data_IF_016003484225
#
_entry.id   IF_016003484225
#
_cell.length_a   1.000
_cell.length_b   1.000
_cell.length_c   1.000
_cell.angle_alpha   90.00
_cell.angle_beta   90.00
_cell.angle_gamma   90.00
#
_symmetry.space_group_name_H-M   'P 1'
#
loop_
_entity.id
_entity.type
_entity.pdbx_description
1 polymer ?
#
# COMPACT_ATOMS: atom_id res chain seq x y z
N UNK A 1 -8.27 -0.51 -10.14
CA UNK A 1 -9.02 -1.39 -10.12
C UNK A 1 -8.04 -2.61 -10.21
N UNK A 2 -8.85 -3.02 -8.31
CA UNK A 2 -8.75 -4.48 -8.14
C UNK A 2 -9.42 -4.77 -7.67
N UNK A 3 -9.64 -6.19 -7.95
CA UNK A 3 -10.62 -6.79 -7.51
C UNK A 3 -10.44 -8.27 -6.99
N UNK A 4 -10.94 -8.88 -5.40
CA UNK A 4 -10.74 -10.17 -4.83
C UNK A 4 -11.85 -10.71 -4.66
N UNK A 5 -11.81 -11.80 -5.34
CA UNK A 5 -13.14 -12.83 -5.89
C UNK A 5 -13.11 -14.36 -5.01
N UNK A 6 -13.81 -14.50 -4.22
CA UNK A 6 -13.95 -15.63 -3.52
C UNK A 6 -12.63 -16.29 -2.69
N UNK A 7 -11.78 -15.13 -2.41
CA UNK A 7 -10.34 -16.02 -1.97
C UNK A 7 -10.09 -16.77 -0.83
N UNK A 8 -9.53 -17.66 -1.01
CA UNK A 8 -9.43 -18.34 0.31
C UNK A 8 -7.95 -18.89 0.20
N UNK A 9 -7.09 -19.02 1.46
CA UNK A 9 -6.25 -18.90 1.89
C UNK A 9 -5.75 -20.46 3.10
N UNK A 10 -5.86 -21.34 3.33
CA UNK A 10 -4.95 -22.00 4.29
C UNK A 10 -3.92 -22.84 4.14
N UNK A 11 -2.86 -22.50 5.18
CA UNK A 11 -1.91 -23.32 5.62
C UNK A 11 -1.57 -24.12 6.42
N UNK A 12 -2.10 -25.50 5.99
CA UNK A 12 -1.95 -27.23 6.63
C UNK A 12 -3.52 -26.91 7.32
N UNK A 13 -3.40 -26.53 8.77
CA UNK A 13 -4.62 -26.76 9.55
C UNK A 13 -5.36 -25.61 9.77
N UNK A 14 -4.31 -24.38 9.68
CA UNK A 14 -4.67 -22.89 9.69
C UNK A 14 -5.59 -22.08 8.51
N UNK A 15 -6.38 -21.24 8.70
CA UNK A 15 -7.24 -20.74 7.54
C UNK A 15 -6.40 -19.55 7.56
N UNK A 16 -5.99 -18.91 7.11
CA UNK A 16 -5.89 -17.38 7.01
C UNK A 16 -6.83 -16.99 6.42
N UNK A 17 -7.22 -16.68 5.23
CA UNK A 17 -8.49 -16.17 3.98
C UNK A 17 -9.38 -16.76 4.38
N UNK A 18 -10.93 -16.25 4.20
CA UNK A 18 -11.92 -16.92 4.24
C UNK A 18 -13.08 -16.23 3.39
N UNK A 19 -13.20 -16.84 1.93
CA UNK A 19 -13.85 -15.87 1.17
C UNK A 19 -13.68 -14.84 0.89
N UNK A 20 -12.55 -14.24 1.23
CA UNK A 20 -12.64 -12.72 1.19
C UNK A 20 -13.04 -12.42 -0.54
N UNK A 21 -13.80 -11.25 -0.33
CA UNK A 21 -14.61 -10.40 -1.55
C UNK A 21 -14.43 -8.58 -1.17
N UNK A 22 -13.50 -8.05 -2.36
CA UNK A 22 -13.44 -6.90 -2.19
C UNK A 22 -13.41 -6.74 -3.69
N UNK A 23 -13.80 -5.18 -3.73
CA UNK A 23 -13.45 -4.46 -4.90
C UNK A 23 -13.05 -3.19 -4.76
N UNK A 24 -11.70 -2.29 -5.27
CA UNK A 24 -11.16 -0.67 -5.23
C UNK A 24 -11.81 -0.66 -6.56
N UNK A 25 -12.25 0.66 -7.23
CA UNK A 25 -12.26 1.36 -7.80
C UNK A 25 -10.56 1.90 -8.38
N UNK A 26 -10.88 2.56 -9.11
CA UNK A 26 -9.89 3.79 -10.01
C UNK A 26 -10.00 5.15 -9.40
N UNK A 27 -8.97 5.52 -8.18
CA UNK A 27 -8.72 6.66 -8.21
C UNK A 27 -9.48 6.26 -6.41
N UNK A 28 -9.63 5.37 -5.97
CA UNK A 28 -10.09 5.31 -4.80
C UNK A 28 -9.07 4.27 -3.62
N UNK A 29 -9.38 4.95 -2.46
CA UNK A 29 -7.83 4.65 -1.24
C UNK A 29 -8.84 3.29 -0.46
N UNK A 30 -8.71 2.00 -0.46
CA UNK A 30 -9.39 1.13 0.49
C UNK A 30 -8.06 0.32 1.92
N UNK A 31 -9.29 1.30 2.73
CA UNK A 31 -8.24 0.71 4.05
C UNK A 31 -8.75 -0.59 4.50
N UNK A 32 -7.55 -1.68 5.02
CA UNK A 32 -8.40 -2.96 5.45
C UNK A 32 -7.77 -2.69 7.12
N UNK A 33 -8.76 -2.89 7.69
CA UNK A 33 -8.26 -2.57 9.28
C UNK A 33 -8.57 -4.27 9.97
N UNK A 34 -7.46 -4.35 10.56
CA UNK A 34 -7.76 -5.72 11.38
C UNK A 34 -6.73 -5.49 12.42
N UNK A 35 -6.55 -6.93 13.18
CA UNK A 35 -5.55 -6.99 14.47
C UNK A 35 -4.39 -7.54 13.43
N UNK A 36 -3.26 -7.94 13.95
CA UNK A 36 -2.35 -8.90 14.00
C UNK A 36 -3.01 -10.14 13.54
N UNK A 37 -2.80 -11.07 12.21
CA UNK A 37 -3.34 -12.52 11.99
C UNK A 37 -4.76 -12.34 11.25
N UNK A 38 -5.36 -11.23 11.24
CA UNK A 38 -6.31 -11.02 10.82
C UNK A 38 -6.60 -11.44 8.95
N UNK A 39 -5.44 -11.52 8.36
CA UNK A 39 -5.39 -11.75 6.96
C UNK A 39 -4.86 -10.69 6.36
N UNK A 40 -4.15 -8.73 6.52
CA UNK A 40 -4.21 -8.30 6.40
C UNK A 40 -3.32 -8.77 5.14
N UNK A 41 -2.00 -8.98 6.02
CA UNK A 41 -0.62 -8.97 5.11
C UNK A 41 -0.70 -10.59 3.72
N UNK A 42 -1.55 -11.60 4.43
CA UNK A 42 -1.80 -12.43 3.69
C UNK A 42 -2.44 -12.34 2.61
N UNK A 43 -3.37 -10.98 2.78
CA UNK A 43 -4.01 -10.03 1.22
C UNK A 43 -3.16 -10.12 0.06
N UNK A 44 -2.25 -9.15 0.91
CA UNK A 44 -1.74 -8.31 0.07
C UNK A 44 0.16 -8.90 -0.37
N UNK A 45 0.13 -10.19 -0.16
CA UNK A 45 1.54 -11.10 -0.30
C UNK A 45 0.48 -11.68 -1.62
N UNK A 46 -0.74 -12.24 -2.25
CA UNK A 46 -1.34 -12.88 -2.47
C UNK A 46 -1.28 -11.94 -3.86
N UNK A 47 -2.14 -10.86 -3.55
CA UNK A 47 -2.03 -9.57 -4.67
C UNK A 47 -0.23 -9.16 -5.39
N UNK A 48 0.62 -9.50 -4.47
CA UNK A 48 1.93 -9.85 -5.12
C UNK A 48 2.34 -10.31 -5.94
N UNK A 49 1.36 -11.70 -6.00
CA UNK A 49 2.40 -12.94 -6.50
C UNK A 49 3.02 -13.72 -5.76
N UNK A 50 3.44 -13.55 -4.32
CA UNK A 50 3.86 -14.11 -4.05
C UNK A 50 3.30 -15.07 -2.98
N UNK A 51 2.61 -15.19 -2.92
CA UNK A 51 1.90 -16.37 -2.40
C UNK A 51 0.31 -16.81 -3.02
N UNK A 52 0.31 -18.00 -3.70
CA UNK A 52 -0.99 -18.70 -4.38
C UNK A 52 -2.00 -19.04 -3.00
N UNK A 53 -2.78 -18.51 -3.67
CA UNK A 53 -4.12 -18.82 -2.61
C UNK A 53 -4.99 -20.24 -2.73
N UNK A 54 -5.61 -20.63 -1.90
CA UNK A 54 -5.99 -22.30 -1.93
C UNK A 54 -6.95 -22.19 -3.01
N UNK A 55 -7.77 -21.39 -3.03
CA UNK A 55 -8.78 -21.02 -3.97
C UNK A 55 -9.51 -19.21 -4.11
N UNK A 56 -10.36 -19.06 -5.26
CA UNK A 56 -10.38 -18.17 -5.76
C UNK A 56 -9.35 -17.35 -6.60
N UNK A 57 -9.43 -16.28 -6.57
CA UNK A 57 -8.81 -15.32 -7.83
C UNK A 57 -8.92 -13.86 -7.33
N UNK A 58 -7.35 -13.10 -7.67
CA UNK A 58 -7.73 -11.54 -7.46
C UNK A 58 -6.91 -10.94 -8.81
N UNK A 59 -7.79 -9.86 -9.53
CA UNK A 59 -7.39 -9.14 -10.51
C UNK A 59 -6.97 -7.90 -10.54
N UNK A 60 -5.97 -7.45 -11.20
CA UNK A 60 -5.10 -6.15 -11.13
C UNK A 60 -5.23 -5.58 -12.40
N UNK A 61 -6.76 -4.46 -12.53
CA UNK A 61 -7.01 -4.05 -14.23
C UNK A 61 -7.51 -4.83 -14.75
N UNK A 62 -7.91 -6.07 -14.13
CA UNK A 62 -8.67 -7.09 -14.97
C UNK A 62 -8.00 -8.35 -15.45
N UNK A 63 -6.64 -8.12 -15.37
CA UNK A 63 -5.43 -9.40 -15.20
C UNK A 63 -5.51 -10.14 -14.26
N UNK A 64 -5.94 -11.47 -14.38
CA UNK A 64 -5.44 -12.70 -12.82
C UNK A 64 -4.20 -12.59 -12.41
N UNK A 65 -3.97 -12.10 -11.26
CA UNK A 65 -2.96 -12.27 -10.60
C UNK A 65 -2.26 -13.90 -10.24
N UNK A 66 -3.04 -14.72 -10.11
CA UNK A 66 -2.92 -16.43 -10.13
C UNK A 66 -2.32 -17.04 -11.82
N UNK A 67 -2.75 -16.05 -11.96
CA UNK A 67 -2.85 -16.74 -13.89
C UNK A 67 -1.49 -15.95 -14.63
N UNK A 68 -1.65 -14.50 -14.47
CA UNK A 68 -0.51 -13.56 -15.15
C UNK A 68 0.25 -13.01 -14.47
N UNK A 69 1.31 -13.67 -13.42
CA UNK A 69 1.75 -12.29 -12.12
C UNK A 69 2.65 -11.77 -12.59
N UNK A 70 3.28 -12.08 -13.74
CA UNK A 70 4.17 -10.94 -14.08
C UNK A 70 3.89 -9.76 -14.78
N UNK A 71 2.47 -10.02 -15.15
CA UNK A 71 1.57 -8.89 -16.36
C UNK A 71 1.21 -7.72 -15.42
N UNK A 72 0.89 -8.74 -13.81
CA UNK A 72 -0.03 -7.51 -13.05
C UNK A 72 1.35 -6.70 -12.12
N UNK A 73 2.58 -7.43 -12.21
CA UNK A 73 3.71 -6.87 -11.82
C UNK A 73 4.17 -5.15 -11.91
N UNK A 74 3.48 -5.34 -13.50
CA UNK A 74 3.82 -3.81 -13.91
C UNK A 74 3.52 -2.48 -13.53
N UNK A 75 1.88 -3.11 -13.26
CA UNK A 75 0.84 -2.26 -12.74
C UNK A 75 0.70 -2.12 -11.19
N UNK A 76 1.45 -2.72 -10.39
CA UNK A 76 1.57 -2.62 -9.13
C UNK A 76 2.90 -2.18 -8.65
N UNK A 77 2.89 -1.55 -7.42
CA UNK A 77 3.63 -1.03 -6.66
C UNK A 77 3.32 -1.36 -5.12
N UNK A 78 4.56 -1.59 -4.33
CA UNK A 78 4.26 -1.94 -2.42
C UNK A 78 4.95 -1.25 -1.92
N UNK A 79 4.16 -0.65 -0.82
CA UNK A 79 5.37 0.10 -0.19
C UNK A 79 4.79 -0.93 1.34
N UNK A 80 6.23 -1.36 1.77
CA UNK A 80 5.86 -1.81 3.22
C UNK A 80 6.02 -1.23 4.12
N UNK A 81 5.38 -1.47 5.36
CA UNK A 81 5.65 -0.93 6.87
C UNK A 81 7.26 -0.70 7.07
N UNK A 82 8.46 -1.35 6.72
CA UNK A 82 9.75 -0.63 6.79
C UNK A 82 10.38 -0.80 4.75
N UNK A 83 10.90 0.24 4.05
CA UNK A 83 11.59 0.15 3.21
C UNK A 83 12.84 0.12 2.99
N UNK A 84 13.00 -1.58 2.50
CA UNK A 84 14.34 -1.50 2.55
C UNK A 84 15.04 -1.14 1.30
N UNK A 85 15.75 -0.02 1.35
CA UNK A 85 16.64 0.51 0.26
C UNK A 85 18.38 0.31 0.96
N UNK A 86 19.02 0.85 -0.10
CA UNK A 86 20.41 0.52 0.30
C UNK A 86 21.18 1.72 0.62
N UNK A 87 21.49 1.46 1.75
CA UNK A 87 21.77 2.80 2.81
C UNK A 87 23.26 3.00 2.28
N UNK A 88 23.74 2.88 1.66
CA UNK A 88 25.01 3.15 0.95
C UNK A 88 24.93 4.15 -0.06
N UNK A 89 23.79 4.28 -1.10
CA UNK A 89 23.17 4.85 -1.74
C UNK A 89 22.52 6.16 -1.30
N UNK A 90 22.72 7.49 -2.45
CA UNK A 90 22.05 8.32 -1.71
C UNK A 90 20.30 8.10 -2.12
N UNK A 91 19.69 9.25 -1.86
CA UNK A 91 17.93 9.14 -2.10
C UNK A 91 18.17 8.91 -3.81
N UNK A 92 18.48 9.55 -4.34
CA UNK A 92 18.69 9.91 -5.76
C UNK A 92 19.40 8.30 -6.55
N UNK A 93 20.33 8.00 -6.54
CA UNK A 93 20.47 6.56 -6.74
C UNK A 93 19.73 5.53 -6.54
N UNK A 94 18.90 5.20 -4.99
CA UNK A 94 18.65 4.59 -4.91
C UNK A 94 16.83 4.44 -5.74
N UNK A 95 16.58 5.97 -6.45
CA UNK A 95 15.73 5.86 -7.05
C UNK A 95 15.67 5.82 -8.75
N UNK A 96 17.12 5.89 -9.12
CA UNK A 96 17.66 5.29 -10.33
C UNK A 96 17.86 3.79 -10.62
N UNK A 97 17.97 3.42 -9.50
CA UNK A 97 18.14 2.13 -9.54
C UNK A 97 17.00 1.40 -9.82
N UNK A 98 16.28 1.50 -8.78
CA UNK A 98 14.94 0.69 -8.96
C UNK A 98 14.34 0.94 -10.18
N UNK A 99 14.37 2.31 -10.68
CA UNK A 99 13.87 2.69 -11.61
C UNK A 99 14.06 1.68 -13.05
N UNK A 100 15.48 1.83 -13.38
CA UNK A 100 16.48 0.78 -13.95
C UNK A 100 16.03 -0.39 -14.04
N UNK A 101 15.88 -1.19 -12.79
CA UNK A 101 15.24 -2.35 -12.87
C UNK A 101 13.69 -3.01 -12.97
N UNK A 102 12.94 -1.53 -12.85
CA UNK A 102 11.49 -1.64 -13.77
C UNK A 102 11.48 -1.44 -15.13
N UNK A 103 12.72 -1.18 -15.62
CA UNK A 103 12.74 -0.85 -17.31
C UNK A 103 12.56 0.62 -17.72
N UNK A 104 12.64 1.72 -16.88
CA UNK A 104 12.81 2.63 -17.24
C UNK A 104 14.40 3.65 -16.66
N UNK A 105 14.53 4.51 -17.62
CA UNK A 105 15.70 5.62 -17.26
C UNK A 105 15.42 6.78 -17.00
N UNK A 106 15.57 7.87 -16.12
CA UNK A 106 15.26 9.38 -16.41
C UNK A 106 16.48 10.37 -15.70
N UNK A 107 16.22 11.54 -16.14
CA UNK A 107 17.17 12.42 -16.38
C UNK A 107 17.25 12.58 -14.68
N UNK A 108 18.43 13.16 -14.19
CA UNK A 108 18.44 13.62 -12.66
C UNK A 108 17.66 14.48 -12.47
N UNK A 109 16.86 15.69 -13.18
CA UNK A 109 16.63 16.23 -13.10
C UNK A 109 14.69 15.73 -12.72
N UNK A 110 14.79 14.58 -14.12
CA UNK A 110 13.26 13.80 -13.70
C UNK A 110 13.18 13.36 -12.30
N UNK A 111 14.43 12.08 -11.84
CA UNK A 111 14.54 11.52 -10.56
C UNK A 111 14.16 12.94 -9.29
N UNK A 112 15.00 13.82 -9.34
CA UNK A 112 14.56 15.12 -8.55
C UNK A 112 13.06 15.32 -8.58
N UNK A 113 12.37 15.36 -9.82
CA UNK A 113 11.10 15.79 -9.56
C UNK A 113 10.05 15.03 -9.17
N UNK A 114 10.39 13.42 -9.32
CA UNK A 114 9.70 11.96 -8.13
C UNK A 114 10.20 12.50 -6.96
N UNK A 115 10.92 12.52 -6.57
CA UNK A 115 11.66 12.79 -4.88
C UNK A 115 10.90 14.21 -4.49
N UNK A 116 10.49 15.57 -5.21
CA UNK A 116 10.08 16.71 -4.88
C UNK A 116 8.73 16.19 -4.33
N UNK A 117 7.98 15.66 -5.39
CA UNK A 117 6.66 15.57 -5.64
C UNK A 117 5.98 14.49 -4.14
N UNK A 118 6.88 13.93 -3.76
CA UNK A 118 7.06 12.58 -2.29
C UNK A 118 7.66 13.79 -1.26
N UNK A 119 7.61 15.27 -0.99
CA UNK A 119 7.60 16.22 -0.07
C UNK A 119 9.54 15.66 0.39
N UNK A 120 10.14 15.20 -0.22
CA UNK A 120 11.95 14.43 0.26
C UNK A 120 12.28 15.99 -0.02
N UNK A 121 13.09 16.54 0.66
CA UNK A 121 13.77 17.71 0.68
C UNK A 121 14.85 17.83 -0.26
N UNK A 122 15.07 18.37 -1.04
CA UNK A 122 16.28 19.04 -1.88
C UNK A 122 17.94 18.13 -1.49
N UNK A 123 17.73 18.97 -0.06
CA UNK A 123 19.39 18.81 0.50
C UNK A 123 19.33 17.40 1.05
N UNK A 124 17.86 16.46 0.82
CA UNK A 124 18.12 15.18 1.64
C UNK A 124 18.78 14.01 0.04
N UNK A 125 18.23 14.48 -1.20
CA UNK A 125 17.75 13.86 -2.48
C UNK A 125 19.82 13.05 -2.41
N UNK A 126 20.90 14.22 -2.32
CA UNK A 126 21.94 13.31 -2.39
C UNK A 126 22.87 12.97 -0.65
N UNK A 127 22.15 12.93 0.17
CA UNK A 127 22.49 12.01 1.39
C UNK A 127 22.39 10.76 1.46
N UNK A 128 23.49 10.05 1.98
CA UNK A 128 23.53 8.46 2.12
C UNK A 128 21.78 8.13 2.86
N UNK A 129 21.64 6.96 2.27
CA UNK A 129 20.23 6.80 2.76
C UNK A 129 20.27 6.04 4.26
N UNK A 130 21.22 5.91 5.02
CA UNK A 130 21.56 4.81 6.02
C UNK A 130 21.31 6.20 7.46
N UNK A 131 21.25 7.74 7.00
CA UNK A 131 20.96 8.71 7.54
C UNK A 131 19.72 8.62 7.74
N UNK A 132 18.49 8.63 6.98
CA UNK A 132 17.38 9.04 7.17
C UNK A 132 16.34 8.40 7.80
N UNK A 133 15.47 8.79 8.47
CA UNK A 133 14.37 8.53 8.90
C UNK A 133 13.49 7.88 8.26
N UNK A 134 12.76 6.94 9.70
CA UNK A 134 11.57 6.17 8.38
C UNK A 134 10.69 6.83 7.27
N UNK A 135 10.21 8.36 7.64
CA UNK A 135 9.04 8.30 6.56
C UNK A 135 9.95 8.96 5.28
N UNK A 136 11.41 9.21 6.01
CA UNK A 136 12.28 9.76 4.45
C UNK A 136 12.16 8.68 3.50
N UNK A 137 12.54 7.34 4.13
CA UNK A 137 12.52 6.13 3.18
C UNK A 137 11.19 5.90 2.96
N UNK A 138 9.93 6.29 3.83
CA UNK A 138 8.97 6.14 2.62
C UNK A 138 8.83 6.73 1.45
N UNK A 139 8.72 8.26 2.07
CA UNK A 139 8.36 8.87 0.67
C UNK A 139 9.65 8.36 -0.48
N UNK A 140 10.68 7.98 -0.28
CA UNK A 140 11.54 7.23 -1.71
C UNK A 140 10.99 5.92 -2.21
N UNK A 141 10.35 5.26 -1.13
CA UNK A 141 9.53 4.01 -1.65
C UNK A 141 8.53 4.45 -2.41
N UNK A 142 7.59 5.34 -2.23
CA UNK A 142 6.70 6.40 -3.11
C UNK A 142 7.18 7.01 -4.51
N UNK A 143 8.26 7.22 -4.13
CA UNK A 143 9.09 7.68 -5.51
C UNK A 143 9.07 6.85 -6.33
N UNK A 144 9.91 5.65 -5.86
CA UNK A 144 10.18 4.14 -6.59
C UNK A 144 8.42 3.90 -7.45
N UNK A 145 7.18 4.24 -6.76
CA UNK A 145 6.04 3.57 -7.39
C UNK A 145 5.68 4.80 -8.57
N UNK A 146 6.21 5.76 -8.26
CA UNK A 146 5.68 7.16 -9.28
C UNK A 146 7.03 6.82 -10.67
N UNK A 147 7.75 6.85 -10.18
CA UNK A 147 8.69 6.48 -11.29
C UNK A 147 8.66 5.01 -12.18
N UNK A 148 8.01 3.89 -11.31
CA UNK A 148 7.48 3.19 -12.25
C UNK A 148 5.93 3.25 -13.08
N UNK A 149 5.57 4.43 -12.63
CA UNK A 149 4.47 4.71 -12.67
C UNK A 149 3.16 3.78 -12.87
N UNK A 150 3.68 2.91 -11.71
CA UNK A 150 2.01 1.80 -11.13
C UNK A 150 0.41 2.70 -10.92
N UNK A 151 -0.21 1.86 -11.29
CA UNK A 151 -1.30 2.26 -11.58
C UNK A 151 -2.50 1.83 -9.87
N UNK A 152 -1.75 0.66 -9.26
CA UNK A 152 -2.16 0.28 -7.87
C UNK A 152 -1.31 -0.03 -7.18
N UNK A 153 -1.18 0.64 -5.90
CA UNK A 153 0.08 0.72 -4.73
C UNK A 153 -0.85 -0.52 -3.67
N UNK A 154 -0.05 -0.80 -3.28
CA UNK A 154 -0.38 -1.62 -1.83
C UNK A 154 0.39 -1.00 -0.96
N UNK A 155 0.22 -0.97 0.14
CA UNK A 155 0.48 -0.01 1.55
C UNK A 155 -0.16 -0.67 2.40
N UNK A 156 1.31 -1.63 2.88
CA UNK A 156 1.28 -2.72 4.33
C UNK A 156 1.82 -1.60 5.60
N UNK A 157 0.50 -1.51 6.61
CA UNK A 157 1.25 -0.42 7.90
C UNK A 157 2.08 0.20 7.42
N UNK A 158 2.01 1.10 6.27
CA UNK A 158 3.13 2.37 5.82
C UNK A 158 3.13 3.56 7.39
N UNK A 159 2.01 4.32 7.81
CA UNK A 159 1.90 5.17 9.03
C UNK A 159 3.12 4.39 10.56
N UNK A 160 2.93 3.53 10.39
CA UNK A 160 3.63 2.84 11.39
C UNK A 160 4.64 3.28 11.94
N UNK A 161 4.60 3.59 13.11
CA UNK A 161 6.50 3.96 14.17
C UNK A 161 6.82 5.47 13.16
N UNK A 162 6.13 5.76 12.35
CA UNK A 162 6.28 7.56 12.32
C UNK A 162 6.24 8.34 13.13
N UNK A 163 6.46 9.85 13.51
CA UNK A 163 5.81 10.57 14.04
C UNK A 163 5.12 11.30 13.55
N UNK A 164 4.15 12.21 14.14
CA UNK A 164 3.00 12.62 14.04
C UNK A 164 3.06 13.82 12.62
N UNK A 165 4.52 14.03 12.46
CA UNK A 165 4.65 15.15 11.44
C UNK A 165 4.39 14.70 10.08
N UNK A 166 5.68 13.44 10.21
CA UNK A 166 5.74 12.72 8.83
C UNK A 166 4.73 11.79 8.38
N UNK A 167 3.70 11.30 9.57
CA UNK A 167 2.48 10.20 9.35
C UNK A 167 1.73 11.61 8.54
N UNK A 168 1.39 12.94 9.31
CA UNK A 168 0.48 14.01 8.38
C UNK A 168 0.69 14.17 7.22
N UNK A 169 2.25 14.36 6.36
CA UNK A 169 3.18 14.25 5.96
C UNK A 169 2.33 13.06 4.43
N UNK A 170 2.69 11.94 4.88
CA UNK A 170 2.27 10.37 4.28
C UNK A 170 0.79 10.29 3.74
N UNK A 171 0.22 11.51 5.23
CA UNK A 171 -1.56 11.10 4.56
C UNK A 171 -1.47 11.82 3.63
N UNK A 172 -0.87 13.04 3.34
CA UNK A 172 -1.04 13.91 2.23
C UNK A 172 -0.55 13.48 0.59
N UNK A 173 0.37 12.88 0.76
CA UNK A 173 1.08 12.06 0.05
C UNK A 173 -0.22 11.58 -0.66
N UNK A 174 -0.64 10.28 -0.25
CA UNK A 174 -1.58 9.00 -0.10
C UNK A 174 -2.90 10.27 -0.82
N UNK A 175 -3.16 10.91 -0.01
CA UNK A 175 -4.56 11.34 -0.98
C UNK A 175 -4.24 12.16 -1.90
N UNK A 176 -3.47 13.07 -2.04
CA UNK A 176 -3.10 13.65 -3.77
C UNK A 176 -2.42 12.50 -4.85
N UNK A 177 -2.26 11.37 -4.44
CA UNK A 177 -2.20 10.08 -5.29
C UNK A 177 -3.64 9.68 -6.14
N UNK A 178 -4.27 9.40 -4.75
CA UNK A 178 -5.58 8.93 -5.02
C UNK A 178 -6.41 9.92 -5.97
N UNK A 179 -6.23 11.16 -5.55
CA UNK A 179 -6.72 12.49 -6.43
C UNK A 179 -6.67 12.05 -7.91
N UNK A 180 -4.98 12.05 -8.35
CA UNK A 180 -4.25 12.06 -9.42
C UNK A 180 -4.70 10.03 -10.14
N UNK A 181 -5.88 10.11 -9.50
CA UNK A 181 -6.50 8.62 -10.16
C UNK A 181 -5.55 7.30 -9.84
N UNK A 182 -4.68 7.20 -8.81
CA UNK A 182 -3.64 6.02 -8.73
C UNK A 182 -4.93 5.07 -7.37
N UNK A 183 -5.19 4.12 -8.04
CA UNK A 183 -5.86 3.31 -6.70
C UNK A 183 -5.36 2.40 -5.85
N UNK A 184 -5.41 2.43 -4.27
CA UNK A 184 -4.47 2.10 -3.50
C UNK A 184 -5.60 1.32 -2.29
N UNK A 185 -4.98 -0.14 -1.99
CA UNK A 185 -5.21 -0.55 -0.85
C UNK A 185 -4.09 -0.71 0.14
N UNK A 186 -4.96 -0.41 1.31
CA UNK A 186 -3.68 0.16 2.61
C UNK A 186 -4.63 -0.71 3.82
N UNK A 187 -3.72 -1.64 3.81
CA UNK A 187 -3.59 -2.55 5.32
C UNK A 187 -2.95 -1.76 6.25
N UNK A 188 -4.02 -1.59 7.59
CA UNK A 188 -3.56 -1.02 8.85
C UNK A 188 -4.29 -0.91 10.01
N UNK A 189 -3.90 -0.76 11.40
CA UNK A 189 -4.44 -1.08 12.39
C UNK A 189 -4.61 0.55 13.03
N UNK A 190 -4.01 1.44 11.93
CA UNK A 190 -4.52 2.82 12.61
C UNK A 190 -5.70 3.72 11.84
N UNK A 191 -6.78 3.88 12.79
CA UNK A 191 -8.11 3.96 12.45
C UNK A 191 -8.40 5.68 12.32
N UNK A 192 -7.52 5.68 12.75
CA UNK A 192 -7.70 7.79 13.04
C UNK A 192 -7.27 7.97 11.21
N UNK A 193 -5.95 7.12 10.98
CA UNK A 193 -5.21 7.74 9.53
C UNK A 193 -6.46 6.90 8.31
N UNK A 194 -6.89 5.69 8.55
CA UNK A 194 -7.82 5.14 7.64
C UNK A 194 -8.68 6.31 7.61
N UNK A 195 -9.49 6.75 8.14
CA UNK A 195 -10.82 7.41 7.76
C UNK A 195 -10.34 8.83 7.09
N UNK A 196 -9.05 8.97 7.72
CA UNK A 196 -8.94 10.45 7.10
C UNK A 196 -8.33 10.45 5.58
N UNK A 197 -8.28 9.48 4.86
CA UNK A 197 -7.37 9.17 3.36
C UNK A 197 -8.21 8.32 2.43
N UNK A 198 -9.59 7.02 3.23
CA UNK A 198 -10.14 5.99 2.92
C UNK A 198 -11.29 6.74 2.83
N UNK A 199 -11.86 5.84 0.61
CA UNK A 199 -12.74 6.33 0.52
C UNK A 199 -13.35 4.94 1.04
N UNK A 200 -13.27 4.00 1.23
CA UNK A 200 -13.20 3.02 1.78
C UNK A 200 -13.11 2.02 2.87
N UNK A 201 -13.32 1.28 3.65
CA UNK A 201 -13.12 1.06 5.00
C UNK A 201 -13.92 -0.71 5.13
N UNK A 202 -12.91 -1.83 5.02
CA UNK A 202 -13.42 -3.23 5.44
C UNK A 202 -12.42 -3.31 6.53
N UNK A 203 -13.08 -4.20 7.73
CA UNK A 203 -12.68 -4.53 8.84
C UNK A 203 -12.81 -6.29 8.17
N UNK A 204 -11.08 -6.58 9.12
CA UNK A 204 -10.77 -8.37 9.19
C UNK A 204 -11.03 -8.44 10.39
N UNK A 205 -11.16 -9.84 10.80
CA UNK A 205 -11.30 -10.70 11.76
C UNK A 205 -11.23 -12.03 10.85
N UNK A 206 -9.77 -12.83 12.15
CA UNK A 206 -9.80 -14.37 11.14
C UNK A 206 -10.07 -14.44 10.13
N UNK A 207 -9.52 -13.99 8.97
CA UNK A 207 -9.52 -14.45 7.76
C UNK A 207 -11.29 -13.87 6.50
N UNK A 208 -12.16 -13.09 7.43
CA UNK A 208 -12.98 -12.70 7.26
C UNK A 208 -13.09 -11.42 6.94
N UNK A 209 -13.76 -10.34 5.98
CA UNK A 209 -14.20 -9.34 5.73
C UNK A 209 -15.41 -8.83 6.60
N UNK A 210 -15.95 -8.58 7.65
CA UNK A 210 -16.64 -8.66 8.73
C UNK A 210 -17.47 -7.44 8.05
N UNK A 211 -17.01 -6.21 7.72
CA UNK A 211 -17.14 -5.09 7.86
C UNK A 211 -16.93 -4.43 6.27
N UNK A 212 -17.65 -3.87 5.76
CA UNK A 212 -17.19 -3.36 4.24
C UNK A 212 -17.95 -1.58 4.88
N UNK A 213 -17.55 -0.60 4.58
CA UNK A 213 -18.07 0.81 4.95
C UNK A 213 -17.42 1.73 4.15
N UNK A 214 -18.46 3.00 3.55
CA UNK A 214 -18.02 3.66 3.33
C UNK A 214 -17.46 4.80 4.20
N UNK A 215 -16.08 5.42 4.45
CA UNK A 215 -15.54 6.31 5.04
C UNK A 215 -15.80 7.03 5.71
N UNK A 216 -16.74 7.90 4.61
CA UNK A 216 -17.53 9.25 4.91
C UNK A 216 -18.53 9.24 6.16
N UNK A 217 -18.68 7.53 6.15
CA UNK A 217 -20.16 7.81 6.93
C UNK A 217 -19.97 7.96 8.60
N UNK A 218 -18.90 7.68 8.36
CA UNK A 218 -18.49 8.01 10.29
C UNK A 218 -16.91 8.46 10.58
N UNK A 219 -17.00 9.23 12.01
CA UNK A 219 -16.37 9.93 12.75
C UNK A 219 -15.38 8.79 12.77
N UNK A 220 -13.85 9.11 13.45
CA UNK A 220 -12.63 7.82 13.58
C UNK A 220 -13.06 7.35 15.04
N UNK A 221 -14.08 8.17 15.74
CA UNK A 221 -14.57 7.79 17.16
C UNK A 221 -15.39 7.00 17.09
N UNK A 222 -16.35 7.28 16.08
CA UNK A 222 -17.70 6.32 15.47
C UNK A 222 -17.30 4.70 14.94
N UNK A 223 -16.36 4.62 13.94
CA UNK A 223 -15.46 3.82 14.04
C UNK A 223 -15.01 2.98 14.69
N UNK A 224 -13.72 3.46 15.52
CA UNK A 224 -12.99 3.00 16.84
C UNK A 224 -14.15 2.18 17.68
N UNK A 225 -15.26 2.21 18.01
CA UNK A 225 -16.17 1.69 18.81
C UNK A 225 -16.86 0.98 17.84
N UNK A 226 -17.27 0.72 16.28
CA UNK A 226 -17.57 -0.25 15.63
C UNK A 226 -16.99 -1.03 15.11
N UNK A 227 -15.08 -0.63 15.50
CA UNK A 227 -14.31 -1.58 15.21
C UNK A 227 -14.19 -2.63 17.26
N UNK A 228 -14.30 -2.06 17.82
CA UNK A 228 -14.15 -2.92 19.14
C UNK A 228 -15.08 -3.87 19.21
N UNK A 229 -16.42 -3.15 18.69
CA UNK A 229 -17.77 -4.43 19.05
C UNK A 229 -17.72 -5.42 17.96
N UNK A 230 -16.79 -5.60 16.89
CA UNK A 230 -17.08 -6.48 15.36
C UNK A 230 -15.55 -7.21 16.09
N UNK A 231 -14.33 -6.98 16.61
CA UNK A 231 -13.19 -7.56 16.72
C UNK A 231 -13.20 -8.73 18.36
#
# INVERSE_FOLDING_TARGET
>A
MLKITDLHKKYNDFTALRSLNLEVGKGEIYALLGQNGAGKSTTINILLGLLKPTSGDAFINGVSVTGYPDRVKKDLAYIPETVLLYPNLTGLENLDFFSRIAGFEYSREQLSGFLNRTGLQETAHHKMLGGYSKGMRQKVGIAIALAKDAKVLLLDEPTSGLDPIATAEFTEIVRQLGQQGKTMLMATHDIFNAVSVASAIGIMKQGVLVQNLPSKAFTAEELQELYLKTI
#
